data_IF_994136026892
#
_entry.id   IF_994136026892
#
_cell.length_a   1.000
_cell.length_b   1.000
_cell.length_c   1.000
_cell.angle_alpha   90.00
_cell.angle_beta   90.00
_cell.angle_gamma   90.00
#
_symmetry.space_group_name_H-M   'P 1'
#
loop_
_entity.id
_entity.type
_entity.pdbx_description
1 polymer ?
#
# COMPACT_ATOMS: atom_id res chain seq x y z
N UNK A 1 -12.05 6.11 -4.45
CA UNK A 1 -10.86 6.33 -5.06
C UNK A 1 -11.05 5.16 -6.15
N UNK A 2 -10.45 5.82 -7.60
CA UNK A 2 -10.33 4.56 -8.74
C UNK A 2 -9.08 3.93 -8.71
N UNK A 3 -9.23 2.83 -9.49
CA UNK A 3 -7.97 1.64 -9.48
C UNK A 3 -7.05 2.52 -9.84
N UNK A 4 -6.44 3.88 -10.40
CA UNK A 4 -5.58 4.29 -10.84
C UNK A 4 -4.97 5.01 -9.80
N UNK A 5 -5.48 5.91 -8.71
CA UNK A 5 -5.21 6.48 -7.64
C UNK A 5 -4.90 5.42 -6.65
N UNK A 6 -5.53 4.23 -6.47
CA UNK A 6 -5.15 2.98 -5.50
C UNK A 6 -3.56 2.85 -5.66
N UNK A 7 -3.44 2.74 -6.98
CA UNK A 7 -2.01 1.82 -7.39
C UNK A 7 -1.11 2.88 -7.14
N UNK A 8 -1.50 4.60 -7.21
CA UNK A 8 -0.32 5.84 -7.40
C UNK A 8 -0.13 5.40 -5.86
N UNK A 9 -1.27 5.72 -4.52
CA UNK A 9 -1.80 5.82 -3.36
C UNK A 9 -0.14 4.51 -2.53
N UNK A 10 -0.87 3.38 -2.84
CA UNK A 10 0.05 1.99 -2.78
C UNK A 10 1.52 2.38 -3.26
N UNK A 11 1.70 2.23 -3.94
CA UNK A 11 3.06 2.51 -4.80
C UNK A 11 4.05 3.74 -3.86
N UNK A 12 3.63 5.05 -3.68
CA UNK A 12 4.03 5.82 -1.98
C UNK A 12 4.39 5.26 -1.23
N UNK A 13 3.01 4.35 -0.73
CA UNK A 13 3.34 3.88 0.57
C UNK A 13 4.23 2.79 0.60
N UNK A 14 4.33 2.36 -0.33
CA UNK A 14 5.49 0.74 -0.45
C UNK A 14 6.52 1.45 -1.03
N UNK A 15 6.81 2.98 -1.46
CA UNK A 15 8.56 3.35 -1.27
C UNK A 15 8.81 4.03 -0.60
N UNK A 16 8.04 4.13 0.25
CA UNK A 16 8.04 5.74 1.61
C UNK A 16 8.50 4.81 2.79
N UNK A 17 7.98 3.47 3.04
CA UNK A 17 8.02 2.60 4.04
C UNK A 17 8.82 1.36 3.74
N UNK A 18 8.83 0.93 2.81
CA UNK A 18 9.30 -0.61 2.80
C UNK A 18 10.83 -0.71 2.68
N UNK A 19 11.38 -1.80 2.83
CA UNK A 19 12.92 -1.73 2.47
C UNK A 19 12.71 -2.37 0.69
N UNK A 20 13.86 -1.74 -0.06
CA UNK A 20 14.06 -2.42 -1.75
C UNK A 20 14.15 -3.96 -1.74
N UNK A 21 14.49 -4.68 -0.94
CA UNK A 21 14.48 -5.95 -0.82
C UNK A 21 12.75 -6.50 -1.09
N UNK A 22 11.85 -5.88 -0.26
CA UNK A 22 10.55 -6.22 0.24
C UNK A 22 9.88 -5.65 -0.69
N UNK A 23 10.07 -4.56 -1.61
CA UNK A 23 9.18 -3.51 -2.47
C UNK A 23 9.06 -4.31 -3.76
N UNK A 24 9.74 -5.34 -4.35
CA UNK A 24 9.47 -5.93 -5.61
C UNK A 24 8.32 -6.81 -5.29
N UNK A 25 8.40 -7.72 -4.31
CA UNK A 25 6.68 -8.63 -3.75
C UNK A 25 5.55 -7.90 -3.77
N UNK A 26 5.50 -6.34 -3.15
CA UNK A 26 4.53 -5.54 -3.17
C UNK A 26 4.04 -5.23 -4.47
N UNK A 27 5.02 -4.40 -5.61
CA UNK A 27 4.87 -4.39 -6.64
C UNK A 27 4.14 -5.24 -7.69
N UNK A 28 4.31 -6.78 -7.21
CA UNK A 28 3.84 -7.76 -7.95
C UNK A 28 1.69 -7.61 -7.74
N UNK A 29 1.95 -7.18 -6.73
CA UNK A 29 0.59 -7.23 -5.94
C UNK A 29 -0.39 -5.52 -7.01
N UNK A 30 0.56 -4.94 -6.93
CA UNK A 30 -0.49 -3.48 -7.42
C UNK A 30 -0.14 -3.02 -9.09
N UNK A 31 0.46 -4.14 -9.78
CA UNK A 31 0.68 -4.28 -10.74
C UNK A 31 -0.89 -4.47 -11.56
N UNK A 32 -1.16 -5.43 -11.27
CA UNK A 32 -2.46 -6.94 -11.62
C UNK A 32 -3.53 -5.65 -11.47
N UNK A 33 -4.91 -5.55 -12.37
CA UNK A 33 -6.15 -4.83 -12.12
C UNK A 33 -6.65 -5.36 -10.55
N UNK A 34 -6.49 -6.62 -10.95
CA UNK A 34 -7.40 -7.14 -9.48
C UNK A 34 -6.25 -7.11 -8.16
N UNK A 35 -6.20 -5.79 -7.45
CA UNK A 35 -5.33 -5.72 -6.16
C UNK A 35 -5.93 -6.15 -4.84
N UNK A 36 -5.10 -7.35 -4.26
CA UNK A 36 -5.54 -8.03 -3.23
C UNK A 36 -5.30 -6.53 -1.72
N UNK A 37 -5.93 -5.64 -2.22
CA UNK A 37 -5.55 -4.59 -1.30
C UNK A 37 -5.63 -4.87 0.15
N UNK A 38 -5.85 -6.02 0.72
CA UNK A 38 -5.84 -6.48 2.52
C UNK A 38 -4.45 -6.88 2.70
N UNK A 39 -4.15 -7.73 1.46
CA UNK A 39 -2.71 -8.33 1.72
C UNK A 39 -1.80 -7.25 1.38
N UNK A 40 -1.75 -6.46 0.53
CA UNK A 40 -0.87 -5.15 0.38
C UNK A 40 -0.63 -4.25 1.47
N UNK A 41 -1.81 -4.36 2.33
CA UNK A 41 -2.08 -3.52 3.27
C UNK A 41 -1.25 -4.20 4.95
N UNK A 42 -1.47 -5.31 4.69
CA UNK A 42 -1.08 -6.04 5.80
C UNK A 42 0.41 -6.62 5.62
N UNK A 43 0.85 -6.82 4.49
CA UNK A 43 2.64 -7.01 3.95
C UNK A 43 3.17 -5.45 4.03
N UNK A 44 2.67 -4.45 3.76
CA UNK A 44 3.08 -2.83 3.78
C UNK A 44 3.50 -2.38 5.55
N UNK A 45 1.99 -3.14 6.32
CA UNK A 45 2.29 -3.24 8.13
C UNK A 45 3.31 -3.99 8.52
N UNK A 46 3.93 -5.13 8.01
CA UNK A 46 4.90 -6.08 8.36
C UNK A 46 6.22 -5.56 7.70
N UNK A 47 6.32 -4.77 6.78
CA UNK A 47 7.95 -4.63 6.11
C UNK A 47 8.17 -3.23 6.66
N UNK A 48 7.21 -2.24 6.96
CA UNK A 48 7.73 -1.05 7.26
C UNK A 48 8.66 -0.93 8.29
N UNK A 49 9.55 -0.27 7.79
CA UNK A 49 10.97 0.13 8.76
C UNK A 49 10.47 1.11 9.66
N UNK A 50 9.77 1.82 9.72
CA UNK A 50 9.52 3.29 10.35
C UNK A 50 7.63 3.36 10.76
N UNK A 51 7.80 4.25 11.88
CA UNK A 51 6.07 3.84 11.92
C UNK A 51 5.24 5.22 10.98
N UNK A 52 4.16 4.90 10.89
CA UNK A 52 3.41 5.69 9.62
C UNK A 52 3.06 7.08 10.41
N UNK A 53 3.33 8.07 8.99
CA UNK A 53 2.92 9.60 9.60
C UNK A 53 1.04 9.46 9.75
N UNK A 54 0.54 10.19 10.50
CA UNK A 54 -1.02 10.59 10.71
C UNK A 54 -1.64 10.60 9.31
N UNK A 55 -1.19 11.37 8.02
CA UNK A 55 -1.48 11.71 7.01
C UNK A 55 -1.55 10.20 6.41
N UNK A 56 -0.92 9.97 6.52
CA UNK A 56 -0.52 8.28 5.25
C UNK A 56 -1.15 6.82 6.37
N UNK A 57 -1.33 6.87 7.66
CA UNK A 57 -2.63 6.09 8.61
C UNK A 57 -3.96 6.83 7.93
N UNK A 58 -4.25 8.21 7.80
CA UNK A 58 -5.80 8.02 7.19
C UNK A 58 -5.80 7.74 5.90
N UNK A 59 -4.62 7.96 5.17
CA UNK A 59 -4.42 7.46 3.75
C UNK A 59 -4.65 5.44 3.71
N UNK A 60 -4.33 5.08 4.34
CA UNK A 60 -4.46 3.28 4.60
C UNK A 60 -5.77 3.13 4.92
N UNK A 61 -6.44 4.35 5.67
CA UNK A 61 -7.88 4.10 6.65
C UNK A 61 -8.70 4.44 5.25
N UNK A 62 -8.20 4.80 4.40
CA UNK A 62 -9.58 5.81 3.15
C UNK A 62 -9.09 4.48 2.18
N UNK A 63 -8.28 3.96 1.79
CA UNK A 63 -7.94 2.69 1.14
C UNK A 63 -8.94 1.96 1.72
N UNK A 64 -9.06 1.01 2.89
CA UNK A 64 -9.14 0.13 3.55
C UNK A 64 -10.99 0.41 3.25
N UNK A 65 -11.37 1.44 3.65
CA UNK A 65 -12.47 1.73 3.95
C UNK A 65 -13.53 1.68 2.19
N UNK A 66 -12.64 2.33 1.15
CA UNK A 66 -12.96 1.94 -0.27
C UNK A 66 -13.01 0.73 -1.46
N UNK A 67 -12.11 -0.26 -0.47
CA UNK A 67 -11.89 -1.67 -0.85
C UNK A 67 -12.28 -2.81 0.31
N UNK A 68 -13.56 -2.01 1.09
CA UNK A 68 -14.34 -3.14 1.97
C UNK A 68 -15.90 -3.17 1.53
#
# INVERSE_FOLDING_TARGET
MTNEELKINLKYLIDKYVQEDQKDSLYSYIIHEDIPVKGVLADLNKYKTRALDQADSDLIKNIYFYNC
#
